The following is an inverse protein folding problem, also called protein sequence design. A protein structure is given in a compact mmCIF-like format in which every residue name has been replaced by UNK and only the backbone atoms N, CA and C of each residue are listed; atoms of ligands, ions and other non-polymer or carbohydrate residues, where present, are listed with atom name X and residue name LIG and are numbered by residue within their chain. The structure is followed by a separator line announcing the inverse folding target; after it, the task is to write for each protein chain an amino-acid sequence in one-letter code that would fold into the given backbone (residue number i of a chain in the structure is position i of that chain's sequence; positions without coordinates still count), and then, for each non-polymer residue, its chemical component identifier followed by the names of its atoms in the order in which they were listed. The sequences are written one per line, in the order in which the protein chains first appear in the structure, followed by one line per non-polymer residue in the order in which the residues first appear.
data_IF_756769718066
#
_entry.id   IF_756769718066
#
_cell.length_a   1.000
_cell.length_b   1.000
_cell.length_c   1.000
_cell.angle_alpha   90.00
_cell.angle_beta   90.00
_cell.angle_gamma   90.00
#
_symmetry.space_group_name_H-M   'P 1'
#
loop_
_entity.id
_entity.type
_entity.pdbx_description
1 polymer ?
#
# COMPACT_ATOMS: atom_id res chain seq x y z
N UNK A 1 -17.55 21.69 59.55
CA UNK A 1 -16.53 20.49 60.34
C UNK A 1 -15.43 20.97 59.14
N UNK A 2 -14.50 21.98 59.66
CA UNK A 2 -13.40 21.18 59.83
C UNK A 2 -12.68 20.46 58.63
N UNK A 3 -11.42 20.77 57.69
CA UNK A 3 -10.51 21.90 57.93
C UNK A 3 -9.64 20.99 57.02
N UNK A 4 -8.23 21.61 56.48
CA UNK A 4 -7.40 21.30 56.16
C UNK A 4 -6.10 20.55 56.67
N UNK A 5 -4.96 19.96 55.59
CA UNK A 5 -3.55 20.04 56.06
C UNK A 5 -3.22 19.16 54.60
N UNK A 6 -2.21 19.72 54.36
CA UNK A 6 -0.85 19.59 53.76
C UNK A 6 0.45 18.98 54.96
N UNK A 7 0.77 17.83 54.28
CA UNK A 7 1.90 17.42 55.31
C UNK A 7 2.93 17.18 54.50
N UNK A 8 4.84 18.16 54.43
CA UNK A 8 5.34 17.75 53.92
C UNK A 8 6.12 17.05 55.23
N UNK A 9 6.91 15.97 54.86
CA UNK A 9 8.24 15.85 55.97
C UNK A 9 9.69 15.37 55.36
N UNK A 10 10.57 16.58 55.48
CA UNK A 10 11.16 15.96 55.18
C UNK A 10 12.54 14.92 55.85
N UNK A 11 13.71 14.58 55.28
CA UNK A 11 14.45 14.49 57.12
C UNK A 11 14.64 12.97 57.27
N UNK A 12 15.64 11.92 56.57
CA UNK A 12 16.68 11.51 57.44
C UNK A 12 17.60 10.78 57.09
N UNK A 13 19.14 10.34 56.40
CA UNK A 13 20.21 10.05 56.16
C UNK A 13 20.37 9.20 57.33
N UNK A 14 20.75 7.56 57.12
CA UNK A 14 21.92 6.91 57.24
C UNK A 14 21.64 5.08 57.03
N UNK A 15 23.08 5.20 56.46
CA UNK A 15 23.96 3.38 56.13
C UNK A 15 23.10 2.47 56.26
N UNK A 16 22.90 1.49 55.44
CA UNK A 16 23.94 0.03 55.13
C UNK A 16 24.05 0.10 53.82
N UNK A 17 25.40 0.00 53.37
CA UNK A 17 25.36 -1.06 51.92
C UNK A 17 26.86 -1.54 52.66
N UNK A 18 27.15 -2.81 51.50
CA UNK A 18 27.39 -3.20 49.95
C UNK A 18 27.14 -4.41 49.86
N UNK A 19 27.59 -4.79 48.27
CA UNK A 19 27.56 -5.26 47.61
C UNK A 19 26.34 -6.36 46.85
N UNK A 20 26.62 -6.45 45.06
CA UNK A 20 27.29 -6.35 44.21
C UNK A 20 27.24 -5.92 42.95
N UNK A 21 28.52 -5.52 42.12
CA UNK A 21 28.73 -4.78 40.89
C UNK A 21 28.07 -5.16 39.65
N UNK A 22 27.79 -4.87 38.38
CA UNK A 22 28.74 -4.54 37.68
C UNK A 22 27.93 -2.78 37.17
N UNK A 23 29.37 -1.83 36.54
CA UNK A 23 29.13 -0.70 36.21
C UNK A 23 27.93 -0.59 35.05
N UNK A 24 27.23 0.61 34.77
CA UNK A 24 26.89 1.06 33.81
C UNK A 24 28.61 2.01 33.16
N UNK A 25 28.88 2.55 32.39
CA UNK A 25 30.02 3.06 31.89
C UNK A 25 29.04 4.46 30.59
N UNK A 26 29.00 5.39 31.25
CA UNK A 26 28.39 6.74 30.43
C UNK A 26 29.47 6.60 28.95
N UNK A 27 28.75 6.79 27.39
CA UNK A 27 29.63 6.99 27.02
C UNK A 27 29.21 8.05 25.94
N UNK A 28 29.85 9.57 25.73
CA UNK A 28 29.16 10.64 25.69
C UNK A 28 28.68 10.35 24.14
N UNK A 29 27.80 11.39 23.81
CA UNK A 29 28.14 12.16 22.47
C UNK A 29 26.74 11.55 21.05
N UNK A 30 24.78 11.50 21.43
CA UNK A 30 24.70 10.92 19.90
C UNK A 30 24.53 12.36 19.59
N UNK A 31 24.84 12.86 18.36
CA UNK A 31 24.43 14.32 17.76
C UNK A 31 23.14 14.10 17.41
N UNK A 32 22.66 15.61 17.83
CA UNK A 32 21.42 16.15 17.59
C UNK A 32 21.47 16.49 16.27
N UNK A 33 20.10 15.35 15.50
CA UNK A 33 19.75 16.21 14.33
C UNK A 33 20.77 16.65 13.20
N UNK A 34 20.93 15.56 12.33
CA UNK A 34 21.20 15.96 10.72
C UNK A 34 20.12 16.43 10.10
N UNK A 35 19.56 17.40 9.43
CA UNK A 35 18.97 16.96 8.56
C UNK A 35 18.70 15.89 7.18
N UNK A 36 17.28 15.78 6.77
CA UNK A 36 17.20 15.31 5.69
C UNK A 36 17.82 14.83 4.17
N UNK A 37 18.03 16.30 4.32
CA UNK A 37 19.02 16.74 2.64
C UNK A 37 20.85 16.20 3.57
N UNK A 38 20.96 16.62 4.49
CA UNK A 38 22.70 15.91 5.03
C UNK A 38 22.52 14.25 4.41
N UNK A 39 21.82 13.85 5.42
CA UNK A 39 21.72 12.13 5.04
C UNK A 39 21.64 11.72 3.86
N UNK A 40 20.90 12.19 2.77
CA UNK A 40 20.82 12.40 1.40
C UNK A 40 22.30 12.65 0.67
N UNK A 41 22.78 13.74 0.84
CA UNK A 41 24.51 14.10 0.07
C UNK A 41 25.16 13.51 0.81
N UNK A 42 25.17 12.42 2.09
CA UNK A 42 26.34 11.15 2.56
C UNK A 42 25.96 10.21 2.14
N UNK A 43 24.99 9.68 1.21
CA UNK A 43 25.16 8.57 0.69
C UNK A 43 25.57 8.41 -1.07
N UNK A 44 26.59 7.36 -0.69
CA UNK A 44 27.28 6.61 -2.66
C UNK A 44 26.39 6.63 -3.44
N UNK A 45 27.02 7.55 -4.58
CA UNK A 45 26.42 7.89 -5.36
C UNK A 45 26.22 6.37 -6.38
N UNK A 46 27.25 5.45 -5.97
CA UNK A 46 27.46 3.84 -6.57
C UNK A 46 26.13 3.40 -6.32
N UNK A 47 25.98 3.31 -4.60
CA UNK A 47 24.96 2.33 -3.74
C UNK A 47 23.49 3.36 -4.37
N UNK A 48 23.66 4.37 -4.67
CA UNK A 48 22.06 5.21 -5.36
C UNK A 48 21.98 4.78 -7.32
N UNK A 49 22.99 4.09 -7.19
CA UNK A 49 22.94 3.46 -8.75
C UNK A 49 23.02 1.97 -9.00
N UNK A 50 22.84 0.85 -8.27
CA UNK A 50 22.87 -0.04 -8.50
C UNK A 50 21.64 -0.98 -8.48
N UNK A 51 20.91 -0.94 -9.32
CA UNK A 51 20.68 -1.82 -10.44
C UNK A 51 19.34 -1.23 -10.95
N UNK A 52 19.56 -0.39 -12.42
CA UNK A 52 19.05 -0.11 -13.44
C UNK A 52 19.73 -0.70 -14.68
N UNK A 53 19.86 -1.50 -15.01
CA UNK A 53 20.45 -2.30 -16.26
C UNK A 53 18.97 -3.27 -16.62
N UNK A 54 18.04 -2.54 -16.81
CA UNK A 54 16.90 -3.30 -17.84
C UNK A 54 17.04 -2.48 -18.57
N UNK A 55 17.14 -3.05 -19.98
CA UNK A 55 17.58 -2.63 -21.49
C UNK A 55 16.04 -2.04 -21.68
N UNK A 56 15.41 -0.65 -21.50
CA UNK A 56 14.87 -0.04 -22.42
C UNK A 56 14.16 -0.76 -23.55
N UNK A 57 12.86 -1.53 -23.91
CA UNK A 57 12.17 -1.16 -25.05
C UNK A 57 12.35 -0.15 -25.95
N UNK A 58 13.20 -0.79 -26.72
CA UNK A 58 13.52 0.70 -27.67
C UNK A 58 12.02 1.24 -28.40
N UNK A 59 12.01 2.42 -28.01
CA UNK A 59 11.26 3.65 -28.61
C UNK A 59 10.38 4.16 -27.86
N UNK A 60 10.12 3.81 -26.33
CA UNK A 60 9.84 4.72 -25.30
C UNK A 60 10.27 5.51 -24.11
N UNK A 61 9.89 6.52 -24.54
CA UNK A 61 10.55 7.28 -23.09
C UNK A 61 9.85 7.49 -21.97
N UNK A 62 10.35 6.98 -21.39
CA UNK A 62 9.53 6.68 -19.69
C UNK A 62 10.67 7.67 -18.80
N UNK A 63 9.72 8.50 -17.79
CA UNK A 63 10.34 9.68 -17.62
C UNK A 63 10.35 9.19 -16.00
N UNK A 64 11.05 9.66 -15.03
CA UNK A 64 10.82 9.81 -13.72
C UNK A 64 10.24 11.09 -13.10
N UNK A 65 9.17 11.15 -12.57
CA UNK A 65 8.55 12.17 -12.33
C UNK A 65 9.06 12.69 -10.91
N UNK A 66 9.41 14.35 -11.09
CA UNK A 66 9.86 14.48 -9.52
C UNK A 66 8.96 14.93 -8.39
N UNK A 67 9.18 14.76 -7.57
CA UNK A 67 8.44 15.36 -6.68
C UNK A 67 8.06 16.56 -6.51
N UNK A 68 6.88 17.20 -6.48
CA UNK A 68 6.62 18.64 -6.58
C UNK A 68 6.62 18.98 -4.64
N UNK A 69 6.95 20.24 -5.07
CA UNK A 69 6.74 21.20 -3.67
C UNK A 69 5.71 22.05 -3.54
N UNK A 70 5.15 22.00 -4.89
CA UNK A 70 4.02 23.12 -4.99
C UNK A 70 2.77 22.84 -4.06
N UNK A 71 2.39 21.17 -3.64
CA UNK A 71 1.19 20.69 -3.52
C UNK A 71 1.34 20.82 -1.69
N UNK A 72 2.13 21.69 -0.99
CA UNK A 72 2.23 21.28 0.49
C UNK A 72 3.68 20.29 0.71
N UNK A 73 3.24 19.99 2.10
CA UNK A 73 4.34 18.66 2.53
C UNK A 73 4.49 18.08 1.88
N UNK A 74 5.86 17.66 0.76
CA UNK A 74 5.87 16.54 -0.20
C UNK A 74 6.36 14.96 0.97
N UNK A 75 4.99 14.57 0.55
CA UNK A 75 5.02 12.66 1.59
C UNK A 75 6.21 12.04 0.66
N UNK A 76 7.15 12.19 0.88
CA UNK A 76 8.52 11.72 -0.51
C UNK A 76 7.87 10.06 0.19
N UNK A 77 7.28 9.31 -0.44
CA UNK A 77 7.23 7.96 -0.02
C UNK A 77 8.60 6.97 -1.01
N UNK A 78 9.46 7.38 -1.61
CA UNK A 78 10.31 7.01 -2.25
C UNK A 78 11.66 5.98 -1.55
N UNK A 79 11.31 5.76 0.24
CA UNK A 79 11.93 5.01 1.14
C UNK A 79 10.95 3.93 0.65
N UNK A 80 9.57 3.93 0.51
CA UNK A 80 9.18 2.55 0.19
C UNK A 80 8.68 2.47 -0.84
N UNK A 81 8.44 2.97 -1.67
CA UNK A 81 7.94 2.92 -3.34
C UNK A 81 8.72 3.30 -4.46
N UNK A 82 9.51 2.53 -5.45
CA UNK A 82 10.43 2.92 -6.21
C UNK A 82 9.36 4.19 -6.74
N UNK A 83 10.31 5.42 -7.35
CA UNK A 83 10.05 6.64 -8.00
C UNK A 83 8.99 6.21 -8.96
N UNK A 84 7.59 7.52 -8.92
CA UNK A 84 6.51 7.11 -10.04
C UNK A 84 7.20 8.00 -11.18
N UNK A 85 7.12 6.24 -12.46
CA UNK A 85 7.38 6.90 -14.05
C UNK A 85 5.86 7.29 -14.51
N UNK A 86 6.35 8.06 -15.48
CA UNK A 86 5.13 8.28 -16.68
C UNK A 86 5.73 8.20 -18.14
N UNK A 87 4.73 8.24 -19.26
CA UNK A 87 4.97 8.20 -20.69
C UNK A 87 4.23 8.89 -21.55
N UNK A 88 4.58 9.15 -22.79
CA UNK A 88 3.92 10.11 -23.38
C UNK A 88 2.17 9.08 -23.83
N UNK A 89 0.89 9.62 -23.70
CA UNK A 89 -0.38 9.23 -23.90
C UNK A 89 -0.09 8.36 -25.04
N UNK A 90 -1.33 7.17 -24.45
CA UNK A 90 -1.07 6.03 -25.33
C UNK A 90 0.00 5.38 -25.35
N UNK A 91 0.68 5.03 -24.47
CA UNK A 91 1.80 4.04 -24.39
C UNK A 91 0.94 2.70 -24.33
N UNK A 92 0.17 2.83 -23.27
CA UNK A 92 -0.82 1.68 -23.15
C UNK A 92 -2.02 1.71 -24.11
N UNK A 93 -2.28 0.49 -24.96
CA UNK A 93 -3.29 0.15 -26.00
C UNK A 93 -4.24 -0.81 -25.31
N UNK A 94 -5.27 0.39 -25.11
CA UNK A 94 -7.01 -0.42 -24.64
C UNK A 94 -7.48 -1.45 -25.95
N UNK A 95 -7.95 -2.31 -25.61
CA UNK A 95 -8.03 -2.95 -26.76
C UNK A 95 -9.67 -3.32 -26.90
N UNK A 96 -9.75 -3.16 -28.56
CA UNK A 96 -11.09 -2.89 -28.26
C UNK A 96 -11.76 -4.03 -28.58
N UNK A 97 -11.60 -5.58 -28.46
CA UNK A 97 -12.49 -6.26 -28.30
C UNK A 97 -12.78 -6.89 -26.99
N UNK A 98 -12.71 -6.35 -25.94
CA UNK A 98 -12.87 -6.29 -24.44
C UNK A 98 -13.87 -7.13 -24.11
N UNK A 99 -14.26 -8.50 -23.43
CA UNK A 99 -15.39 -9.02 -23.62
C UNK A 99 -16.14 -7.98 -22.27
N UNK A 100 -18.10 -8.21 -21.83
CA UNK A 100 -18.08 -7.45 -21.31
C UNK A 100 -18.01 -7.94 -19.45
N UNK A 101 -17.61 -7.07 -18.77
CA UNK A 101 -17.56 -7.14 -17.22
C UNK A 101 -18.01 -7.94 -16.68
N UNK A 102 -17.78 -8.97 -16.22
CA UNK A 102 -18.66 -9.52 -15.19
C UNK A 102 -18.57 -9.24 -13.39
N UNK A 103 -19.45 -8.76 -12.72
CA UNK A 103 -19.11 -8.44 -11.15
C UNK A 103 -19.59 -9.28 -10.47
N UNK A 104 -18.87 -9.68 -9.58
CA UNK A 104 -19.92 -11.11 -8.12
C UNK A 104 -19.42 -10.35 -7.19
N UNK A 105 -20.21 -9.87 -6.16
CA UNK A 105 -19.86 -9.85 -4.89
C UNK A 105 -19.48 -11.36 -3.95
N UNK A 106 -18.24 -11.09 -3.43
CA UNK A 106 -17.60 -12.23 -2.94
C UNK A 106 -18.51 -12.43 -1.48
N UNK A 107 -19.62 -13.13 -2.05
CA UNK A 107 -20.79 -13.41 -0.92
C UNK A 107 -20.23 -14.58 0.28
N UNK A 108 -19.67 -14.95 0.61
CA UNK A 108 -18.55 -15.64 1.53
C UNK A 108 -18.52 -14.60 2.55
N UNK A 109 -17.78 -13.29 1.79
CA UNK A 109 -17.79 -12.20 3.22
C UNK A 109 -18.78 -11.77 3.76
N UNK A 110 -19.75 -11.72 4.87
CA UNK A 110 -20.98 -11.30 5.01
C UNK A 110 -20.81 -10.10 5.25
N UNK A 111 -19.67 -9.75 5.94
CA UNK A 111 -19.51 -8.28 7.10
C UNK A 111 -18.72 -7.28 5.87
N UNK A 112 -17.96 -7.68 5.11
CA UNK A 112 -17.36 -6.71 4.37
C UNK A 112 -17.27 -7.13 2.91
N UNK A 113 -17.61 -5.24 2.06
CA UNK A 113 -17.97 -5.62 0.65
C UNK A 113 -16.72 -6.05 -0.12
N UNK A 114 -16.48 -7.25 -0.79
CA UNK A 114 -15.22 -7.38 -1.97
C UNK A 114 -15.96 -8.03 -3.27
N UNK A 115 -15.81 -7.25 -4.23
CA UNK A 115 -15.96 -7.46 -6.07
C UNK A 115 -14.95 -7.78 -6.13
N UNK A 116 -15.53 -9.00 -7.28
CA UNK A 116 -14.80 -9.90 -7.84
C UNK A 116 -15.10 -9.62 -9.83
N UNK A 117 -14.13 -9.44 -10.51
CA UNK A 117 -14.35 -8.71 -11.68
C UNK A 117 -13.59 -9.66 -12.48
N UNK A 118 -14.80 -10.42 -13.34
CA UNK A 118 -14.28 -11.07 -14.73
C UNK A 118 -13.60 -10.35 -15.89
N UNK A 119 -12.69 -10.43 -16.62
CA UNK A 119 -12.61 -10.13 -17.83
C UNK A 119 -12.31 -8.91 -17.90
N UNK A 120 -11.65 -7.97 -16.71
CA UNK A 120 -11.80 -6.46 -16.56
C UNK A 120 -10.41 -6.26 -17.41
N UNK A 121 -9.20 -6.89 -18.15
CA UNK A 121 -8.40 -6.45 -19.06
C UNK A 121 -8.30 -8.02 -19.69
N UNK A 122 -8.28 -7.68 -20.94
CA UNK A 122 -7.74 -8.76 -21.82
C UNK A 122 -6.45 -8.86 -21.80
N UNK A 123 -5.89 -10.45 -21.94
CA UNK A 123 -4.97 -11.27 -21.96
C UNK A 123 -3.50 -10.22 -22.55
N UNK A 124 -4.09 -9.53 -23.57
CA UNK A 124 -2.94 -8.81 -24.37
C UNK A 124 -2.87 -7.43 -24.24
N UNK A 125 -3.64 -6.84 -23.25
CA UNK A 125 -3.64 -5.77 -22.47
C UNK A 125 -2.41 -6.02 -21.19
N UNK A 126 -2.78 -7.20 -20.13
CA UNK A 126 -1.86 -7.57 -19.24
C UNK A 126 -0.64 -8.11 -20.01
N UNK A 127 -0.61 -8.26 -20.78
CA UNK A 127 0.54 -8.82 -21.80
C UNK A 127 1.64 -7.42 -21.97
N UNK A 128 0.77 -6.30 -22.41
CA UNK A 128 1.51 -5.30 -23.06
C UNK A 128 2.07 -4.41 -21.07
N UNK A 129 1.09 -4.48 -20.56
CA UNK A 129 1.21 -4.00 -19.01
C UNK A 129 2.38 -4.62 -18.73
N UNK A 130 2.75 -5.93 -18.51
CA UNK A 130 3.78 -6.98 -17.86
C UNK A 130 5.27 -5.98 -18.47
N UNK A 131 4.81 -6.35 -20.45
CA UNK A 131 6.30 -5.83 -21.09
C UNK A 131 6.82 -3.75 -21.09
N UNK A 132 5.42 -3.57 -20.49
CA UNK A 132 5.57 -2.08 -20.23
C UNK A 132 6.30 -1.74 -18.96
N UNK A 133 6.32 -2.31 -18.07
CA UNK A 133 7.26 -2.35 -16.18
C UNK A 133 7.99 -3.32 -16.58
N UNK A 134 8.08 -4.22 -16.75
CA UNK A 134 9.69 -5.04 -17.25
C UNK A 134 10.47 -3.96 -17.82
N UNK A 135 10.18 -2.73 -18.91
CA UNK A 135 10.94 -1.97 -19.33
C UNK A 135 11.30 -0.90 -18.35
N UNK A 136 10.16 -0.18 -17.60
CA UNK A 136 10.32 0.55 -16.83
C UNK A 136 11.34 0.02 -15.26
N UNK A 137 11.65 -1.51 -15.38
CA UNK A 137 12.04 -2.03 -14.62
C UNK A 137 11.63 -1.92 -13.12
N UNK A 138 11.72 -3.32 -12.70
CA UNK A 138 11.28 -3.41 -11.09
C UNK A 138 12.32 -3.12 -9.67
N UNK A 139 12.27 -3.02 -9.03
CA UNK A 139 13.74 -2.43 -7.78
C UNK A 139 12.52 -3.37 -6.69
N UNK A 140 13.79 -3.62 -6.25
CA UNK A 140 13.32 -4.34 -4.66
C UNK A 140 12.56 -3.28 -3.57
N UNK A 141 11.61 -4.16 -2.62
CA UNK A 141 10.58 -3.46 -1.68
C UNK A 141 11.70 -3.76 -0.38
N UNK A 142 11.80 -2.93 0.61
CA UNK A 142 12.62 -3.06 2.32
C UNK A 142 11.17 -2.75 2.83
N UNK A 143 10.27 -3.32 2.80
CA UNK A 143 8.87 -3.58 3.55
C UNK A 143 8.04 -4.87 4.00
N UNK A 144 8.54 -5.79 4.70
CA UNK A 144 8.04 -6.67 5.69
C UNK A 144 6.83 -7.45 5.09
N UNK A 145 7.27 -8.59 4.08
CA UNK A 145 6.32 -9.35 3.92
C UNK A 145 7.16 -10.50 5.40
N UNK A 146 6.67 -11.92 5.66
CA UNK A 146 7.67 -13.13 6.27
C UNK A 146 8.27 -13.70 5.62
N UNK A 147 9.05 -12.56 4.45
CA UNK A 147 10.14 -13.05 4.03
C UNK A 147 11.21 -12.53 4.70
N UNK A 148 11.14 -12.47 5.56
CA UNK A 148 12.26 -11.95 6.47
C UNK A 148 13.61 -12.89 7.05
N UNK A 149 13.52 -14.41 5.90
CA UNK A 149 14.46 -15.35 6.50
C UNK A 149 14.90 -15.17 5.86
N UNK A 150 16.70 -14.91 6.00
CA UNK A 150 17.76 -14.92 5.11
C UNK A 150 17.85 -15.65 3.80
N UNK A 151 18.30 -14.26 2.83
CA UNK A 151 18.44 -14.96 1.63
C UNK A 151 17.47 -15.06 0.09
N UNK A 152 15.51 -14.86 1.00
CA UNK A 152 14.65 -14.43 -0.32
C UNK A 152 14.53 -13.45 -0.86
N UNK A 153 14.04 -13.54 -2.33
CA UNK A 153 14.46 -11.79 -3.20
C UNK A 153 13.28 -11.39 -2.28
N UNK A 154 13.00 -9.85 -2.31
CA UNK A 154 11.86 -9.21 -1.71
C UNK A 154 11.21 -9.06 -2.96
N UNK A 155 9.64 -9.12 -2.91
CA UNK A 155 8.77 -8.51 -4.13
C UNK A 155 9.54 -7.26 -4.63
N UNK A 156 9.56 -7.06 -5.77
CA UNK A 156 10.00 -6.26 -6.63
C UNK A 156 8.49 -5.14 -7.29
N UNK A 157 8.55 -3.94 -6.96
CA UNK A 157 8.06 -3.13 -7.47
C UNK A 157 8.27 -2.22 -8.72
N UNK A 158 7.34 -1.57 -9.58
CA UNK A 158 7.45 -0.62 -10.28
C UNK A 158 6.16 0.54 -10.25
N UNK A 159 6.35 1.61 -9.82
CA UNK A 159 5.17 3.09 -10.18
C UNK A 159 5.13 3.41 -11.74
N UNK A 160 4.14 3.60 -12.48
CA UNK A 160 4.02 3.97 -13.39
C UNK A 160 2.73 4.98 -13.35
N UNK A 161 2.49 5.72 -14.04
CA UNK A 161 1.32 7.08 -14.43
C UNK A 161 0.49 6.63 -15.57
N UNK A 162 -0.12 6.12 -15.44
CA UNK A 162 -1.24 6.04 -17.04
C UNK A 162 -1.92 7.04 -17.68
N UNK A 163 -1.64 7.20 -18.76
CA UNK A 163 -2.74 8.63 -19.17
C UNK A 163 -4.27 7.93 -18.63
N UNK A 164 -4.84 9.83 -18.56
CA UNK A 164 -5.85 10.10 -18.22
C UNK A 164 -7.27 8.95 -19.16
N UNK A 165 -7.07 9.45 -20.37
CA UNK A 165 -8.09 8.81 -21.48
C UNK A 165 -7.99 7.36 -21.16
N UNK A 166 -7.25 6.21 -21.20
CA UNK A 166 -6.62 5.41 -20.57
C UNK A 166 -6.99 4.83 -19.36
N UNK A 167 -7.06 5.34 -18.56
CA UNK A 167 -8.01 5.30 -17.27
C UNK A 167 -9.45 5.21 -17.03
N UNK A 168 -9.62 6.31 -17.76
CA UNK A 168 -10.98 6.38 -18.33
C UNK A 168 -11.89 5.51 -18.27
N UNK A 169 -11.63 4.98 -19.59
CA UNK A 169 -11.73 3.71 -20.49
C UNK A 169 -11.80 2.35 -19.43
N UNK A 170 -10.89 2.31 -19.13
CA UNK A 170 -10.71 1.28 -17.46
C UNK A 170 -11.71 1.47 -16.59
N UNK A 171 -12.02 2.55 -16.35
CA UNK A 171 -13.15 3.42 -15.28
C UNK A 171 -14.53 2.81 -15.64
N UNK A 172 -14.84 3.61 -16.76
CA UNK A 172 -16.22 2.94 -17.66
C UNK A 172 -15.88 1.45 -17.61
N UNK A 173 -15.34 0.44 -18.03
CA UNK A 173 -15.62 -0.86 -17.91
C UNK A 173 -16.19 -1.53 -16.28
N UNK A 174 -15.53 -0.63 -15.50
CA UNK A 174 -16.80 -1.60 -14.10
C UNK A 174 -17.32 0.02 -13.35
N UNK A 175 -17.53 1.01 -13.52
CA UNK A 175 -18.43 2.01 -12.91
C UNK A 175 -19.86 1.42 -12.75
N UNK A 176 -20.50 0.34 -13.97
CA UNK A 176 -21.80 0.71 -13.73
C UNK A 176 -22.01 -0.82 -12.24
N UNK A 177 -20.87 -1.36 -12.09
CA UNK A 177 -20.59 -2.84 -10.79
C UNK A 177 -20.14 -1.95 -9.56
N UNK A 178 -19.76 -0.47 -9.14
CA UNK A 178 -19.31 -0.10 -8.15
C UNK A 178 -20.39 0.55 -7.39
N UNK A 179 -20.16 0.96 -6.10
CA UNK A 179 -21.22 1.82 -5.54
C UNK A 179 -21.17 3.33 -5.83
N UNK A 180 -22.16 3.48 -6.48
CA UNK A 180 -21.95 4.92 -7.02
C UNK A 180 -22.10 6.24 -6.34
N UNK A 181 -22.04 6.02 -4.63
CA UNK A 181 -21.87 6.72 -3.95
C UNK A 181 -21.23 6.16 -2.83
N UNK A 182 -20.56 6.79 -1.81
CA UNK A 182 -20.26 6.25 -0.48
C UNK A 182 -20.06 7.62 0.39
N UNK A 183 -21.63 7.72 1.20
CA UNK A 183 -21.62 8.77 1.97
C UNK A 183 -22.37 9.90 1.09
N UNK A 184 -22.13 10.76 0.90
CA UNK A 184 -22.16 12.55 0.47
C UNK A 184 -21.10 12.39 -1.15
N UNK A 185 -20.32 11.04 -1.13
CA UNK A 185 -19.26 11.54 -2.04
C UNK A 185 -19.86 10.43 -3.11
N UNK A 186 -19.13 11.08 -4.65
CA UNK A 186 -19.54 10.34 -5.48
C UNK A 186 -18.62 9.52 -6.04
N UNK A 187 -18.83 8.64 -6.95
CA UNK A 187 -17.27 7.95 -7.52
C UNK A 187 -17.07 8.70 -8.90
N UNK A 188 -15.74 8.47 -8.84
CA UNK A 188 -15.00 10.04 -9.44
C UNK A 188 -14.32 9.07 -10.44
N UNK A 189 -13.59 7.40 -10.52
CA UNK A 189 -12.21 7.34 -11.11
C UNK A 189 -11.76 6.59 -10.58
N UNK A 190 -11.04 6.12 -11.57
CA UNK A 190 -9.58 5.22 -10.95
C UNK A 190 -8.51 5.89 -10.86
N UNK A 191 -7.48 6.27 -9.96
CA UNK A 191 -5.95 6.65 -9.92
C UNK A 191 -5.32 6.50 -10.72
N UNK A 192 -5.06 7.12 -11.56
CA UNK A 192 -3.21 6.37 -13.04
C UNK A 192 -2.77 6.35 -12.05
N UNK A 193 -1.99 6.67 -10.92
CA UNK A 193 -0.82 6.17 -10.42
C UNK A 193 -0.71 4.28 -9.84
N UNK A 194 -0.55 3.51 -11.34
CA UNK A 194 -0.31 2.60 -10.96
C UNK A 194 0.79 1.49 -10.37
N UNK A 195 0.65 0.62 -9.41
CA UNK A 195 1.63 0.22 -8.54
C UNK A 195 1.76 -1.35 -9.17
N UNK A 196 2.75 -1.61 -9.47
CA UNK A 196 2.94 -3.09 -9.91
C UNK A 196 3.72 -4.01 -9.25
N UNK A 197 3.44 -5.36 -8.37
CA UNK A 197 4.50 -5.92 -8.05
C UNK A 197 4.73 -7.28 -8.82
N UNK A 198 5.76 -7.41 -8.85
CA UNK A 198 6.34 -8.83 -9.16
C UNK A 198 6.53 -10.01 -8.23
N UNK A 199 5.84 -10.99 -7.73
CA UNK A 199 5.69 -11.36 -6.36
C UNK A 199 6.59 -13.26 -7.22
N UNK A 200 8.05 -13.40 -6.33
CA UNK A 200 8.40 -14.73 -6.64
C UNK A 200 8.63 -15.73 -5.77
N UNK A 201 8.62 -16.90 -6.04
CA UNK A 201 8.68 -18.20 -5.31
C UNK A 201 9.18 -17.94 -3.80
N UNK A 202 8.58 -18.53 -2.85
CA UNK A 202 8.55 -18.13 -1.27
C UNK A 202 7.94 -16.56 -1.14
N UNK A 203 7.68 -16.01 -1.63
CA UNK A 203 7.29 -14.39 -1.30
C UNK A 203 5.61 -14.15 -0.77
N UNK A 204 5.95 -13.68 0.07
CA UNK A 204 3.93 -13.29 0.90
C UNK A 204 4.03 -11.80 1.23
N UNK A 205 2.86 -11.36 0.91
CA UNK A 205 2.87 -10.26 1.70
C UNK A 205 1.81 -10.35 2.69
N UNK A 206 2.09 -10.33 4.37
CA UNK A 206 1.26 -10.45 5.10
C UNK A 206 0.15 -10.09 5.51
N UNK A 207 -0.99 -10.39 6.40
CA UNK A 207 -2.22 -9.85 6.51
C UNK A 207 -2.38 -8.59 6.85
N UNK A 208 -2.79 -7.99 6.37
CA UNK A 208 -2.87 -6.27 6.69
C UNK A 208 -4.45 -5.93 6.08
N UNK A 209 -4.34 -4.48 6.58
CA UNK A 209 -5.28 -3.09 5.51
C UNK A 209 -4.73 -2.66 4.91
N UNK A 210 -5.20 -2.57 3.61
CA UNK A 210 -4.64 -1.11 2.75
C UNK A 210 -4.93 0.24 3.44
N UNK A 211 -3.79 0.84 4.03
CA UNK A 211 -3.70 2.11 4.56
C UNK A 211 -4.08 2.95 3.58
N UNK A 212 -4.22 4.26 4.42
CA UNK A 212 -3.88 5.70 3.24
C UNK A 212 -5.33 6.05 2.45
N UNK A 213 -5.40 7.26 2.69
CA UNK A 213 -6.23 7.82 1.41
C UNK A 213 -5.25 8.65 0.19
N UNK A 214 -5.63 8.55 -1.27
CA UNK A 214 -4.45 9.06 -1.86
C UNK A 214 -4.94 10.00 -2.82
N UNK A 215 -4.84 11.32 -3.27
CA UNK A 215 -5.22 11.96 -3.95
C UNK A 215 -5.09 11.62 -5.30
N UNK A 216 -5.67 12.02 -6.14
CA UNK A 216 -5.28 11.51 -7.49
C UNK A 216 -4.01 12.09 -7.72
N UNK A 217 -3.29 11.50 -8.40
CA UNK A 217 -1.62 11.65 -8.58
C UNK A 217 -1.76 12.36 -10.50
N UNK A 218 -0.83 13.21 -10.66
CA UNK A 218 -0.59 13.26 -12.03
C UNK A 218 0.74 14.16 -12.52
N UNK A 219 0.50 14.02 -13.59
CA UNK A 219 2.20 14.55 -13.98
C UNK A 219 2.10 16.08 -14.63
N UNK A 220 2.29 17.38 -14.37
CA UNK A 220 2.37 18.68 -14.63
C UNK A 220 3.33 18.71 -16.34
N UNK A 221 2.85 19.59 -16.74
CA UNK A 221 3.50 19.83 -18.20
C UNK A 221 5.11 19.86 -17.74
N UNK A 222 5.57 20.22 -16.55
CA UNK A 222 7.19 20.44 -16.11
C UNK A 222 7.46 19.43 -15.88
N UNK A 223 6.82 17.70 -15.33
CA UNK A 223 7.20 16.54 -15.10
C UNK A 223 7.23 16.29 -13.91
N UNK A 224 6.66 16.92 -12.63
CA UNK A 224 6.51 17.07 -11.42
C UNK A 224 5.15 15.66 -10.74
N UNK A 225 5.31 14.87 -9.96
CA UNK A 225 4.35 14.65 -10.07
C UNK A 225 4.08 15.47 -8.57
N UNK A 226 2.05 15.39 -9.08
CA UNK A 226 1.42 16.71 -8.54
C UNK A 226 0.17 15.79 -8.16
N UNK A 227 -0.54 16.20 -6.68
CA UNK A 227 -0.87 15.59 -5.68
C UNK A 227 -2.52 16.57 -5.26
N UNK A 228 -3.51 15.43 -6.10
CA UNK A 228 -4.81 16.86 -6.10
C UNK A 228 -4.66 18.06 -7.22
N UNK A 229 -4.38 17.57 -8.18
CA UNK A 229 -3.69 18.55 -9.31
C UNK A 229 -4.64 19.57 -10.10
N UNK A 230 -5.98 18.97 -9.78
CA UNK A 230 -7.20 19.27 -10.42
C UNK A 230 -7.80 20.15 -9.28
N UNK A 231 -7.55 20.61 -8.14
CA UNK A 231 -7.70 21.08 -6.89
C UNK A 231 -9.45 20.26 -6.86
N UNK A 232 -9.79 19.29 -7.15
CA UNK A 232 -10.95 18.37 -7.08
C UNK A 232 -11.24 17.66 -5.80
N UNK A 233 -10.07 17.86 -5.36
CA UNK A 233 -10.32 17.46 -4.06
C UNK A 233 -10.93 15.49 -3.42
N UNK A 234 -10.42 14.86 -4.53
CA UNK A 234 -10.76 13.37 -4.82
C UNK A 234 -9.46 12.97 -4.53
N UNK A 235 -10.24 11.67 -3.30
CA UNK A 235 -9.19 10.88 -2.84
C UNK A 235 -9.85 9.35 -3.12
N UNK A 236 -8.96 8.61 -2.74
CA UNK A 236 -9.56 7.71 -2.35
C UNK A 236 -10.05 6.47 -1.54
N UNK A 237 -11.27 6.09 -2.04
CA UNK A 237 -11.67 4.72 -0.49
C UNK A 237 -11.64 3.49 -0.94
N UNK A 238 -11.39 3.21 -2.37
CA UNK A 238 -11.29 1.59 -2.53
C UNK A 238 -10.04 0.95 -2.90
N UNK A 239 -9.50 0.01 -2.66
CA UNK A 239 -8.30 -0.54 -3.63
C UNK A 239 -8.86 -1.09 -4.71
N UNK A 240 -8.32 -1.39 -6.03
CA UNK A 240 -8.48 -2.08 -6.99
C UNK A 240 -6.80 -2.84 -7.63
N UNK A 241 -7.33 -3.87 -7.15
CA UNK A 241 -5.87 -5.39 -7.70
C UNK A 241 -6.69 -5.93 -9.14
N UNK A 242 -5.49 -5.88 -9.80
CA UNK A 242 -5.54 -6.65 -11.31
C UNK A 242 -4.62 -7.10 -11.22
N UNK A 243 -5.38 -8.87 -11.52
CA UNK A 243 -4.21 -9.64 -11.92
C UNK A 243 -3.80 -10.36 -13.60
N UNK A 244 -2.39 -10.34 -13.89
CA UNK A 244 -1.86 -9.95 -15.01
C UNK A 244 -1.21 -10.96 -15.32
N UNK A 245 -1.05 -12.09 -14.68
CA UNK A 245 -0.70 -13.38 -15.17
C UNK A 245 -1.41 -15.10 -14.69
N UNK A 246 -1.41 -15.95 -15.24
CA UNK A 246 -1.56 -17.64 -14.26
C UNK A 246 -0.09 -17.94 -14.33
N UNK A 247 -0.41 -19.29 -14.07
CA UNK A 247 0.64 -20.31 -14.09
C UNK A 247 1.64 -20.87 -13.33
N UNK A 248 1.44 -19.83 -12.01
CA UNK A 248 1.96 -19.90 -10.90
C UNK A 248 1.05 -20.41 -9.73
N UNK A 249 1.82 -21.09 -8.91
CA UNK A 249 1.46 -22.17 -7.31
C UNK A 249 1.02 -21.05 -6.24
N UNK A 250 0.06 -21.40 -5.34
CA UNK A 250 -0.21 -20.39 -4.68
C UNK A 250 -0.69 -18.85 -4.87
N UNK A 251 0.15 -17.97 -4.30
CA UNK A 251 -0.31 -16.86 -4.57
C UNK A 251 -1.84 -15.92 -4.61
N UNK A 252 -2.88 -16.62 -3.84
CA UNK A 252 -4.21 -15.87 -3.69
C UNK A 252 -4.24 -14.73 -2.90
N UNK A 253 -5.30 -13.55 -3.62
CA UNK A 253 -5.63 -12.81 -2.56
C UNK A 253 -6.50 -13.12 -1.81
N UNK A 254 -6.12 -13.33 -0.17
CA UNK A 254 -6.56 -13.96 0.37
C UNK A 254 -7.43 -12.71 1.91
N UNK A 255 -8.57 -13.33 2.05
CA UNK A 255 -9.66 -12.29 2.79
C UNK A 255 -10.09 -12.66 4.13
N UNK A 256 -9.98 -12.52 5.29
CA UNK A 256 -10.01 -12.56 6.36
C UNK A 256 -11.46 -11.99 7.50
N UNK A 257 -12.58 -12.61 7.86
CA UNK A 257 -13.80 -11.89 8.55
C UNK A 257 -13.37 -11.28 9.53
N UNK A 258 -12.34 -11.27 10.54
CA UNK A 258 -11.85 -10.65 11.53
C UNK A 258 -10.74 -10.60 11.90
N UNK A 259 -10.74 -9.48 12.71
CA UNK A 259 -8.96 -8.97 13.24
C UNK A 259 -8.58 -10.49 14.45
N UNK A 260 -8.20 -11.73 13.87
CA UNK A 260 -7.39 -12.36 14.55
C UNK A 260 -6.35 -11.93 14.53
N UNK A 261 -5.52 -11.28 15.43
CA UNK A 261 -3.93 -11.22 15.63
C UNK A 261 -3.36 -12.68 16.34
N UNK A 262 -3.07 -13.11 14.91
CA UNK A 262 -2.27 -14.09 14.83
C UNK A 262 -1.89 -14.05 16.22
N UNK A 263 -2.13 -14.72 17.29
CA UNK A 263 -1.30 -14.71 18.79
C UNK A 263 0.18 -14.97 18.06
N UNK A 264 0.99 -13.85 18.37
CA UNK A 264 2.36 -14.19 18.06
C UNK A 264 3.13 -14.88 19.36
N UNK A 265 3.59 -16.02 19.27
CA UNK A 265 3.76 -17.03 20.25
C UNK A 265 4.45 -16.30 20.98
N UNK A 266 4.74 -14.83 21.04
CA UNK A 266 5.91 -14.08 22.25
C UNK A 266 6.01 -13.86 23.10
N UNK A 267 4.82 -14.02 23.99
CA UNK A 267 3.89 -13.95 25.13
C UNK A 267 3.35 -14.95 26.21
N UNK A 268 3.99 -15.45 26.50
CA UNK A 268 3.87 -16.17 27.60
C UNK A 268 5.05 -17.21 28.29
N UNK A 269 6.06 -17.21 28.69
CA UNK A 269 6.75 -17.56 29.45
C UNK A 269 5.84 -18.20 30.44
N UNK A 270 4.89 -18.78 30.48
CA UNK A 270 4.26 -19.90 32.19
C UNK A 270 4.59 -21.15 31.95
N UNK A 271 5.25 -21.22 33.18
CA UNK A 271 5.90 -22.44 33.25
C UNK A 271 4.95 -24.03 32.85
N UNK A 272 5.29 -24.74 32.51
CA UNK A 272 4.97 -25.70 32.02
C UNK A 272 3.02 -26.48 32.14
N UNK A 273 3.10 -26.29 31.13
CA UNK A 273 2.07 -27.41 30.29
C UNK A 273 2.25 -27.42 28.54
N UNK A 274 2.44 -28.42 28.01
CA UNK A 274 3.40 -28.59 26.60
C UNK A 274 1.64 -28.55 25.56
N UNK A 275 1.18 -27.40 25.41
CA UNK A 275 -0.09 -27.41 24.31
C UNK A 275 0.53 -28.14 23.31
N UNK A 276 0.26 -29.42 22.92
CA UNK A 276 0.62 -29.88 21.93
C UNK A 276 0.42 -29.00 20.51
N UNK A 277 1.50 -28.30 19.80
CA UNK A 277 1.24 -27.51 18.25
C UNK A 277 0.35 -28.66 17.81
N UNK A 278 -0.97 -28.66 17.09
CA UNK A 278 -1.35 -29.64 16.35
C UNK A 278 -1.03 -28.90 14.96
N UNK A 279 -0.49 -30.14 14.20
CA UNK A 279 0.32 -30.18 13.00
C UNK A 279 -0.91 -30.00 12.26
N UNK A 280 -1.15 -28.67 11.67
CA UNK A 280 -2.23 -28.10 10.48
C UNK A 280 -2.06 -28.85 8.95
N UNK A 281 -3.74 -29.68 9.45
CA UNK A 281 -3.87 -31.02 8.17
C UNK A 281 -3.46 -30.19 7.22
N UNK A 282 -3.12 -30.80 5.80
CA UNK A 282 -3.26 -30.42 4.76
C UNK A 282 -3.94 -30.92 4.06
N UNK A 283 -4.62 -29.14 3.61
CA UNK A 283 -6.13 -29.02 2.89
C UNK A 283 -6.89 -28.44 4.09
N UNK A 284 -7.27 -28.73 5.08
CA UNK A 284 -8.12 -27.33 6.35
C UNK A 284 -7.73 -25.88 6.15
N UNK A 285 -8.61 -25.41 5.06
CA UNK A 285 -8.47 -24.17 5.15
C UNK A 285 -8.98 -23.21 6.83
N UNK A 286 -8.28 -21.77 6.90
CA UNK A 286 -8.43 -21.20 8.34
C UNK A 286 -10.00 -20.98 8.23
N UNK A 287 -10.59 -21.16 9.53
CA UNK A 287 -11.79 -20.91 9.51
C UNK A 287 -11.75 -19.32 9.23
N UNK A 288 -13.07 -18.86 8.51
CA UNK A 288 -12.72 -17.45 8.45
C UNK A 288 -11.91 -16.75 7.25
N UNK A 289 -11.05 -17.68 6.63
CA UNK A 289 -9.91 -17.46 5.36
C UNK A 289 -11.02 -17.56 4.34
N UNK A 290 -11.24 -16.49 3.07
CA UNK A 290 -11.56 -16.27 1.59
C UNK A 290 -10.91 -16.01 0.84
N UNK A 291 -10.40 -17.01 0.18
CA UNK A 291 -8.82 -17.13 -0.97
C UNK A 291 -9.88 -16.64 -2.68
N UNK A 292 -9.15 -15.79 -3.39
CA UNK A 292 -9.80 -15.50 -4.38
C UNK A 292 -8.26 -15.20 -5.05
N UNK A 293 -8.61 -16.68 -6.32
CA UNK A 293 -7.62 -16.99 -7.18
C UNK A 293 -7.29 -15.98 -8.28
N UNK A 294 -6.11 -15.65 -8.52
CA UNK A 294 -5.56 -15.19 -9.75
C UNK A 294 -5.73 -15.17 -11.10
N UNK A 295 -6.80 -14.86 -11.81
CA UNK A 295 -7.38 -15.46 -13.15
C UNK A 295 -7.08 -14.13 -13.51
N UNK A 296 -5.98 -14.43 -15.26
CA UNK A 296 -5.42 -13.52 -15.67
C UNK A 296 -6.59 -12.01 -16.46
N UNK A 297 -5.93 -11.03 -16.62
CA UNK A 297 -7.20 -10.03 -16.54
C UNK A 297 -8.39 -9.57 -15.49
N UNK A 298 -8.36 -10.71 -14.73
CA UNK A 298 -9.44 -10.41 -13.44
C UNK A 298 -8.73 -9.26 -12.59
N UNK A 299 -10.14 -8.68 -11.87
CA UNK A 299 -9.75 -7.76 -10.59
C UNK A 299 -10.48 -8.17 -9.78
N UNK A 300 -9.85 -7.28 -8.49
CA UNK A 300 -10.93 -7.36 -6.99
C UNK A 300 -10.57 -6.03 -6.61
N UNK A 301 -11.96 -5.27 -6.31
CA UNK A 301 -12.50 -3.89 -5.14
C UNK A 301 -12.91 -4.57 -3.86
N UNK A 302 -12.25 -3.80 -3.01
CA UNK A 302 -12.86 -3.46 -2.29
C UNK A 302 -12.29 -2.44 -1.03
N UNK A 303 -13.20 -2.01 0.15
CA UNK A 303 -12.47 -0.86 0.88
C UNK A 303 -11.48 -0.66 1.44
N UNK A 304 -10.79 0.67 1.38
CA UNK A 304 -9.41 0.52 2.24
C UNK A 304 -9.41 1.99 3.12
N UNK A 305 -8.64 2.22 4.02
CA UNK A 305 -8.17 3.46 4.76
C UNK A 305 -8.98 2.85 6.01
N UNK A 306 -10.29 4.01 6.47
CA UNK A 306 -10.22 4.16 7.43
C UNK A 306 -11.78 3.41 7.61
N UNK A 307 -11.79 3.18 6.04
CA UNK A 307 -13.78 2.63 5.80
C UNK A 307 -13.48 1.69 6.95
N UNK A 308 -14.89 1.36 7.43
CA UNK A 308 -15.58 0.44 8.37
C UNK A 308 -15.29 -1.10 7.71
N UNK A 309 -15.81 -1.13 6.50
CA UNK A 309 -15.76 -2.32 5.76
C UNK A 309 -14.22 -2.53 5.21
N UNK A 310 -12.98 -1.97 5.34
CA UNK A 310 -11.80 -2.07 5.02
C UNK A 310 -11.57 -3.83 5.37
N UNK A 311 -11.02 -5.13 4.55
CA UNK A 311 -11.13 -5.72 4.81
C UNK A 311 -9.74 -6.28 5.11
N UNK A 312 -8.78 -7.09 6.41
CA UNK A 312 -7.92 -8.08 6.29
C UNK A 312 -7.64 -8.56 5.20
N UNK A 313 -6.46 -8.38 4.81
CA UNK A 313 -6.00 -9.36 3.04
C UNK A 313 -4.89 -9.35 3.32
N UNK A 314 -4.66 -10.84 2.72
CA UNK A 314 -2.95 -11.08 2.41
C UNK A 314 -2.61 -11.14 0.81
N UNK A 315 -1.60 -11.49 0.49
CA UNK A 315 -0.76 -12.17 -0.54
C UNK A 315 -0.15 -13.01 -0.11
N UNK A 316 -1.62 -14.41 -0.05
CA UNK A 316 -0.74 -15.71 -0.03
C UNK A 316 0.63 -16.37 -0.59
N UNK A 317 1.41 -16.82 -0.23
CA UNK A 317 2.67 -17.10 -0.80
C UNK A 317 2.81 -17.94 -2.41
N UNK A 318 3.80 -17.16 -3.01
CA UNK A 318 3.78 -17.95 -4.21
C UNK A 318 4.51 -19.35 -4.26
N UNK A 319 4.43 -20.18 -4.05
CA UNK A 319 4.74 -21.83 -4.32
C UNK A 319 5.64 -22.48 -5.39
N UNK A 320 5.04 -21.66 -7.00
CA UNK A 320 5.80 -21.54 -8.08
C UNK A 320 5.51 -20.99 -9.12
N UNK A 321 6.38 -20.04 -10.00
CA UNK A 321 6.66 -19.11 -10.77
C UNK A 321 6.61 -17.86 -10.08
N UNK A 322 6.17 -17.41 -11.04
CA UNK A 322 5.76 -15.29 -10.80
C UNK A 322 4.89 -14.99 -10.66
N UNK A 323 4.01 -14.30 -9.87
CA UNK A 323 2.94 -13.73 -10.13
C UNK A 323 3.26 -11.71 -10.26
N UNK A 324 2.39 -11.45 -11.39
CA UNK A 324 2.64 -9.95 -11.55
C UNK A 324 0.75 -9.45 -11.33
N UNK A 325 1.00 -8.29 -10.01
CA UNK A 325 -0.19 -7.96 -10.03
C UNK A 325 -0.19 -6.32 -9.84
N UNK A 326 -1.50 -5.43 -9.83
CA UNK A 326 -1.72 -4.49 -10.10
C UNK A 326 -2.36 -3.89 -8.80
N UNK A 327 -1.84 -2.62 -8.22
CA UNK A 327 -2.72 -2.05 -7.31
C UNK A 327 -2.99 -0.55 -7.81
N UNK A 328 -4.08 -0.09 -7.69
CA UNK A 328 -4.45 1.32 -7.81
C UNK A 328 -5.69 1.31 -7.15
N UNK A 329 -6.22 2.38 -7.07
CA UNK A 329 -7.57 2.85 -6.67
C UNK A 329 -8.60 3.30 -6.96
N UNK A 330 -9.80 3.29 -6.39
CA UNK A 330 -11.14 4.17 -6.83
C UNK A 330 -11.02 5.28 -6.19
N UNK A 331 -11.05 6.73 -6.78
CA UNK A 331 -11.52 7.81 -6.49
C UNK A 331 -12.97 8.20 -6.09
N UNK A 332 -13.29 8.97 -4.83
CA UNK A 332 -14.39 9.46 -5.13
C UNK A 332 -14.37 11.11 -4.91
N UNK A 333 -15.07 11.91 -5.13
CA UNK A 333 -15.46 13.14 -4.47
C UNK A 333 -15.40 13.69 -3.33
N UNK A 334 -15.58 14.67 -2.92
CA UNK A 334 -15.32 15.77 -1.56
C UNK A 334 -17.00 15.11 -1.29
N UNK A 335 -17.85 15.40 -0.55
CA UNK A 335 -18.95 15.39 -0.04
C UNK A 335 -19.43 17.21 0.87
N UNK A 336 -20.52 17.19 0.46
CA UNK A 336 -20.67 18.87 0.64
C UNK A 336 -20.64 19.22 1.91
N UNK A 337 -20.47 18.27 3.20
CA UNK A 337 -20.33 18.84 4.33
C UNK A 337 -19.30 18.91 4.66
N UNK A 338 -18.20 17.92 4.59
CA UNK A 338 -16.70 18.04 4.44
C UNK A 338 -16.24 19.48 4.07
N UNK A 339 -16.74 19.74 2.62
CA UNK A 339 -16.10 20.81 2.44
C UNK A 339 -16.59 22.49 3.07
N UNK A 340 -17.58 22.29 3.89
CA UNK A 340 -17.88 23.60 4.34
C UNK A 340 -16.73 23.40 6.09
N UNK A 341 -16.54 22.36 6.41
CA UNK A 341 -15.57 22.47 7.86
C UNK A 341 -13.97 22.95 7.52
N UNK A 342 -13.63 22.42 6.46
CA UNK A 342 -12.13 22.87 5.78
C UNK A 342 -12.32 24.52 5.37
N UNK A 343 -12.92 24.68 4.42
CA UNK A 343 -13.46 26.34 4.39
C UNK A 343 -13.22 26.81 5.59
N UNK A 344 -14.15 26.60 6.43
CA UNK A 344 -14.17 27.48 8.05
C UNK A 344 -12.49 27.03 8.50
N UNK A 345 -11.70 25.62 8.51
CA UNK A 345 -10.44 25.82 9.34
C UNK A 345 -9.51 26.43 8.53
N UNK A 346 -9.65 26.66 7.03
CA UNK A 346 -8.58 27.60 6.51
C UNK A 346 -8.88 28.46 6.55
N UNK A 347 -10.16 29.63 6.37
CA UNK A 347 -10.56 30.79 6.66
C UNK A 347 -10.31 31.47 8.15
N UNK A 348 -10.07 30.33 9.19
CA UNK A 348 -9.72 30.60 10.82
C UNK A 348 -8.39 30.57 10.91
N UNK A 349 -7.46 29.96 9.96
CA UNK A 349 -5.85 29.93 10.14
C UNK A 349 -6.09 31.08 9.27
N UNK A 350 -6.11 31.41 7.81
CA UNK A 350 -5.85 32.83 7.35
C UNK A 350 -6.84 34.19 8.00
N UNK A 351 -6.99 33.82 9.08
CA UNK A 351 -7.51 34.84 10.17
C UNK A 351 -6.59 35.32 11.73
N UNK A 352 -5.99 34.20 11.70
CA UNK A 352 -4.87 33.93 12.61
C UNK A 352 -3.52 34.36 12.34
N UNK A 353 -3.01 34.28 10.91
CA UNK A 353 -2.16 34.94 10.39
C UNK A 353 -1.70 36.87 10.23
#
# INVERSE_FOLDING_TARGET
SVGWFVVVVMDSLSSLAPSSHTKVVEEEGRPVGESLKEQREQMDPEKRSLNISAKYKPGVDFKEAALSEKDGEVFDLSFVYPPTNYSPDGTFKIDSDTPKVKCEKLESMKEKDVWVFENFLTKKECEQLIEITDAIGYRGTNRVGIAHSEGKLPAAKACWLLDLKSTEKLFERIREHLPPKYLSKEIAGINPRFRFYKYYKDYMLGKHQDVGMYPLSYVDEEGELRFDYFHDKKKSQMSLLIYLNEGFGGGETTFFDDDHKEESSDDEEEEGKGKEKEERKEGEREKGAYPVRPVTGNGVVFWHGDHPDSPFHEGSVVTEGVKYIIRTDILFTRGDEESEEEEEEEEEEEEEE
#
